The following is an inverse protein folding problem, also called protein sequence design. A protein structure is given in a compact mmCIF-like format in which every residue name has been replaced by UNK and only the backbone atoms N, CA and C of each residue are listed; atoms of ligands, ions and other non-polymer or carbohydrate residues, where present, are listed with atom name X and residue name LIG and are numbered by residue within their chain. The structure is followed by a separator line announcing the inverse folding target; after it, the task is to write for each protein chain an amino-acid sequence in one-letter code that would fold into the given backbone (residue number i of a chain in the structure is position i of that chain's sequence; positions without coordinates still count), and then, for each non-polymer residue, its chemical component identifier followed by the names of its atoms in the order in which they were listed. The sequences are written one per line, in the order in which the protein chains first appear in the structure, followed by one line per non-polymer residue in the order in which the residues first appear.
data_IF_639923863125
#
_entry.id   IF_639923863125
#
_cell.length_a   1.000
_cell.length_b   1.000
_cell.length_c   1.000
_cell.angle_alpha   90.00
_cell.angle_beta   90.00
_cell.angle_gamma   90.00
#
_symmetry.space_group_name_H-M   'P 1'
#
loop_
_entity.id
_entity.type
_entity.pdbx_description
1 polymer ?
#
# COMPACT_ATOMS: atom_id res chain seq x y z
N UNK A 1 12.67 2.51 -2.49
CA UNK A 1 13.30 3.53 -2.32
C UNK A 1 14.17 3.61 -1.24
N UNK A 2 15.59 4.36 -1.64
CA UNK A 2 16.80 4.36 -0.80
C UNK A 2 16.93 5.89 -0.49
N UNK A 3 15.94 5.89 0.85
CA UNK A 3 16.37 6.28 1.54
C UNK A 3 17.21 6.08 2.84
N UNK A 4 18.60 6.38 3.35
CA UNK A 4 18.99 6.05 4.92
C UNK A 4 18.39 6.32 5.75
N UNK A 5 18.44 5.60 6.93
CA UNK A 5 18.23 5.42 8.08
C UNK A 5 17.71 6.70 8.77
N UNK A 6 19.12 8.11 8.75
CA UNK A 6 18.61 9.42 9.11
C UNK A 6 18.50 10.46 8.12
N UNK A 7 18.04 10.07 7.15
CA UNK A 7 16.77 10.73 6.29
C UNK A 7 15.64 10.20 6.49
N UNK A 8 15.11 9.65 7.18
CA UNK A 8 14.35 8.74 7.33
C UNK A 8 13.83 9.14 8.89
N UNK A 9 14.42 9.90 9.42
CA UNK A 9 14.06 10.29 11.23
C UNK A 9 13.80 11.75 10.69
N UNK A 10 14.06 12.69 10.04
CA UNK A 10 13.91 13.96 9.54
C UNK A 10 12.25 14.18 9.47
N UNK A 11 11.55 13.08 8.94
CA UNK A 11 10.17 12.83 8.27
C UNK A 11 9.25 13.50 9.16
N UNK A 12 8.39 14.11 8.86
CA UNK A 12 6.96 14.20 9.85
C UNK A 12 6.32 13.14 9.39
N UNK A 13 5.61 12.27 10.39
CA UNK A 13 4.49 11.47 10.71
C UNK A 13 3.57 11.23 9.13
N UNK A 14 3.28 12.48 9.00
CA UNK A 14 2.62 12.65 7.34
C UNK A 14 3.65 12.29 6.12
N UNK A 15 4.89 12.69 6.10
CA UNK A 15 5.62 12.24 4.99
C UNK A 15 5.79 10.96 5.16
N UNK A 16 6.35 10.07 6.11
CA UNK A 16 6.35 8.82 6.47
C UNK A 16 5.03 7.98 5.51
N UNK A 17 3.73 8.43 6.02
CA UNK A 17 1.93 8.29 5.73
C UNK A 17 2.50 7.97 3.97
N UNK A 18 3.05 9.18 3.40
CA UNK A 18 2.97 9.09 1.80
C UNK A 18 3.86 8.49 1.34
N UNK A 19 4.95 8.08 2.14
CA UNK A 19 5.94 7.31 1.78
C UNK A 19 5.51 5.84 1.19
N UNK A 20 4.60 5.34 2.62
CA UNK A 20 4.16 3.83 2.70
C UNK A 20 3.34 3.93 0.92
N UNK A 21 2.32 4.44 1.25
CA UNK A 21 1.15 4.54 0.15
C UNK A 21 1.74 4.83 -1.35
N UNK A 22 2.74 5.65 -1.38
CA UNK A 22 3.36 5.58 -3.00
C UNK A 22 4.05 4.15 -3.02
N UNK A 23 4.70 3.75 -2.00
CA UNK A 23 5.48 2.59 -1.69
C UNK A 23 4.27 1.78 -2.11
N UNK A 24 2.80 1.24 -2.22
CA UNK A 24 1.82 0.12 -2.32
C UNK A 24 2.09 0.00 -3.78
N UNK A 25 1.47 1.30 -4.49
CA UNK A 25 1.33 1.39 -5.76
C UNK A 25 2.98 0.95 -6.27
N UNK A 26 3.83 1.09 -6.11
CA UNK A 26 5.20 1.15 -6.62
C UNK A 26 4.97 -0.88 -6.72
N UNK A 27 5.33 -1.15 -5.53
CA UNK A 27 5.71 -2.66 -5.48
C UNK A 27 4.23 -3.33 -6.05
N UNK A 28 3.16 -3.07 -6.26
CA UNK A 28 2.24 -3.53 -6.60
C UNK A 28 2.73 -3.88 -8.29
N UNK A 29 2.80 -2.60 -9.11
CA UNK A 29 3.40 -2.66 -10.49
C UNK A 29 4.63 -3.47 -10.32
N UNK A 30 5.20 -3.55 -9.57
CA UNK A 30 6.80 -3.87 -9.99
C UNK A 30 6.30 -5.80 -9.44
N UNK A 31 5.85 -6.03 -8.73
CA UNK A 31 4.50 -7.59 -8.67
C UNK A 31 4.40 -7.61 -10.04
N UNK A 32 3.42 -6.98 -10.40
CA UNK A 32 2.92 -7.30 -11.54
C UNK A 32 3.49 -7.62 -12.89
N UNK A 33 4.40 -6.87 -13.11
CA UNK A 33 5.90 -6.99 -14.13
C UNK A 33 6.64 -8.17 -14.12
N UNK A 34 7.00 -8.57 -12.44
CA UNK A 34 7.26 -9.58 -12.15
C UNK A 34 6.78 -10.91 -12.25
N UNK A 35 5.21 -11.18 -12.36
CA UNK A 35 4.64 -12.25 -12.90
C UNK A 35 4.44 -12.47 -14.25
N UNK A 36 4.17 -11.24 -14.78
CA UNK A 36 4.21 -11.16 -16.65
C UNK A 36 5.76 -11.91 -17.04
N UNK A 37 6.56 -12.04 -16.39
CA UNK A 37 8.46 -12.11 -16.87
C UNK A 37 8.34 -13.68 -15.82
N UNK A 38 7.30 -14.34 -15.29
CA UNK A 38 7.52 -15.61 -14.54
C UNK A 38 8.51 -15.66 -13.49
N UNK A 39 9.22 -14.36 -13.17
CA UNK A 39 9.87 -14.36 -11.68
C UNK A 39 8.60 -14.17 -10.95
N UNK A 40 8.56 -15.42 -10.24
CA UNK A 40 7.55 -15.76 -9.10
C UNK A 40 7.93 -15.32 -7.65
N UNK A 41 9.45 -15.23 -7.12
CA UNK A 41 9.89 -14.92 -6.05
C UNK A 41 9.69 -13.37 -5.79
N UNK A 42 10.07 -12.72 -6.86
CA UNK A 42 10.36 -11.45 -7.14
C UNK A 42 8.69 -11.08 -6.48
N UNK A 43 8.01 -11.39 -7.55
CA UNK A 43 6.30 -11.46 -7.38
C UNK A 43 5.78 -11.16 -6.31
N UNK A 44 6.11 -12.22 -5.16
CA UNK A 44 5.95 -12.91 -3.94
C UNK A 44 6.19 -11.98 -3.20
N UNK A 45 7.80 -11.58 -3.24
CA UNK A 45 9.00 -10.47 -2.10
C UNK A 45 8.05 -8.88 -2.30
N UNK A 46 7.81 -8.75 -3.52
CA UNK A 46 6.83 -7.36 -3.26
C UNK A 46 5.48 -7.50 -3.22
N UNK A 47 4.62 -8.18 -3.03
CA UNK A 47 3.49 -8.35 -2.65
C UNK A 47 3.71 -8.68 -1.06
N UNK A 48 4.32 -9.23 -1.04
CA UNK A 48 4.38 -9.54 0.84
C UNK A 48 4.69 -7.82 1.34
N UNK A 49 5.60 -7.48 0.94
CA UNK A 49 6.02 -5.80 1.19
C UNK A 49 4.76 -4.80 1.12
N UNK A 50 3.85 -4.94 0.41
CA UNK A 50 2.79 -3.88 0.14
C UNK A 50 1.68 -4.74 1.53
N UNK A 51 1.27 -5.91 1.61
CA UNK A 51 0.79 -6.96 2.21
C UNK A 51 1.12 -5.99 3.81
N UNK A 52 2.29 -6.09 4.28
CA UNK A 52 2.84 -5.80 5.17
C UNK A 52 2.56 -4.04 5.79
N UNK A 53 2.64 -3.00 4.84
CA UNK A 53 2.42 -1.98 4.12
C UNK A 53 0.62 -1.92 4.78
N UNK A 54 0.26 -3.01 4.21
CA UNK A 54 -1.25 -2.66 5.10
C UNK A 54 -1.62 -2.76 5.82
N UNK A 55 -0.97 -4.49 6.56
CA UNK A 55 -0.78 -4.35 7.55
C UNK A 55 -0.53 -3.35 8.62
N UNK A 56 0.42 -2.55 8.54
CA UNK A 56 1.25 -1.80 9.59
C UNK A 56 0.08 -0.53 9.22
N UNK A 57 -0.39 0.47 8.03
CA UNK A 57 -2.00 1.30 8.12
C UNK A 57 -2.67 0.48 8.81
N UNK A 58 -3.16 -0.73 9.12
CA UNK A 58 -4.48 -1.28 9.78
C UNK A 58 -4.09 -0.74 11.15
N UNK A 59 -2.84 -1.45 11.58
CA UNK A 59 -2.32 -1.32 13.22
C UNK A 59 -2.49 -0.15 13.95
N UNK A 60 -1.79 0.71 13.00
CA UNK A 60 -2.05 2.57 13.05
C UNK A 60 -2.96 3.23 13.33
N UNK A 61 -4.07 2.98 12.68
CA UNK A 61 -4.86 3.62 12.48
C UNK A 61 -5.91 3.99 13.54
N UNK A 62 -6.09 4.88 13.74
CA UNK A 62 -7.18 5.07 14.70
C UNK A 62 -9.01 4.78 14.70
N UNK A 63 -9.40 3.79 14.68
CA UNK A 63 -10.63 3.62 14.35
C UNK A 63 -11.53 4.13 15.76
N UNK A 64 -11.21 4.95 16.69
CA UNK A 64 -12.49 5.53 17.19
C UNK A 64 -12.53 7.02 16.60
N UNK A 65 -11.39 7.56 15.84
CA UNK A 65 -11.80 8.68 15.00
C UNK A 65 -13.19 8.87 14.57
N UNK A 66 -13.89 7.42 13.87
CA UNK A 66 -15.35 7.73 13.36
C UNK A 66 -15.49 6.42 12.91
N UNK A 67 -16.86 6.67 11.60
CA UNK A 67 -17.35 5.82 10.56
C UNK A 67 -16.01 5.61 9.58
N UNK A 68 -15.41 7.12 8.88
CA UNK A 68 -14.55 6.93 7.93
C UNK A 68 -13.16 5.75 8.40
N UNK A 69 -12.44 6.09 9.22
CA UNK A 69 -11.76 4.91 9.98
C UNK A 69 -12.20 3.97 9.71
N UNK A 70 -13.06 3.32 10.41
CA UNK A 70 -13.64 2.41 10.71
C UNK A 70 -14.10 1.58 8.88
N UNK A 71 -14.32 2.16 7.55
CA UNK A 71 -14.65 1.89 6.61
C UNK A 71 -12.99 1.56 5.88
N UNK A 72 -12.17 2.69 5.86
CA UNK A 72 -10.84 2.82 5.95
C UNK A 72 -10.09 1.75 6.25
N UNK A 73 -10.17 0.53 7.21
CA UNK A 73 -9.87 -0.71 7.87
C UNK A 73 -10.04 -1.27 7.16
N UNK A 74 -11.34 -1.45 6.38
CA UNK A 74 -11.99 -2.38 6.06
C UNK A 74 -11.83 -2.58 4.58
N UNK A 75 -11.01 -1.26 3.95
CA UNK A 75 -10.67 -1.16 2.85
C UNK A 75 -9.52 -1.79 2.39
N UNK A 76 -8.65 -1.51 3.63
CA UNK A 76 -7.10 -1.54 3.98
C UNK A 76 -6.75 -3.73 3.70
N UNK A 77 -8.15 -4.00 4.81
CA UNK A 77 -7.91 -5.20 4.90
C UNK A 77 -8.49 -6.18 3.61
N UNK A 78 -9.10 -5.52 2.80
CA UNK A 78 -9.94 -6.20 1.38
C UNK A 78 -8.47 -5.74 0.55
N UNK A 79 -7.61 -4.84 0.37
CA UNK A 79 -6.66 -5.07 -0.53
C UNK A 79 -5.95 -6.28 -0.29
N UNK A 80 -5.33 -5.99 1.44
CA UNK A 80 -4.40 -7.31 1.45
C UNK A 80 -4.56 -8.64 0.96
N UNK A 81 -6.09 -9.14 1.64
CA UNK A 81 -6.26 -10.29 1.30
C UNK A 81 -6.40 -10.45 -0.09
N UNK A 82 -6.81 -9.41 -1.23
CA UNK A 82 -6.94 -9.62 -2.41
C UNK A 82 -5.78 -10.31 -3.03
N UNK A 83 -4.27 -9.28 -2.28
CA UNK A 83 -3.01 -9.54 -3.10
C UNK A 83 -2.40 -10.46 -2.38
N UNK A 84 -2.87 -11.42 -1.01
CA UNK A 84 -2.60 -12.26 -0.73
C UNK A 84 -3.19 -13.37 -1.90
N UNK A 85 -4.76 -13.07 -2.39
CA UNK A 85 -5.09 -14.50 -3.04
C UNK A 85 -3.72 -14.22 -4.72
N UNK A 86 -3.68 -13.15 -4.82
CA UNK A 86 -3.12 -13.02 -6.19
C UNK A 86 -1.77 -13.43 -5.86
N UNK A 87 -1.01 -13.84 -4.76
CA UNK A 87 0.24 -14.00 -4.51
C UNK A 87 0.10 -15.72 -4.78
N UNK A 88 -1.00 -16.32 -4.17
CA UNK A 88 -1.02 -17.50 -4.03
C UNK A 88 -1.15 -18.45 -5.52
N UNK A 89 -2.07 -17.73 -6.26
CA UNK A 89 -2.81 -17.91 -7.61
C UNK A 89 -1.65 -17.69 -8.36
N UNK A 90 -0.98 -16.97 -8.28
CA UNK A 90 0.09 -15.72 -9.60
C UNK A 90 -1.35 -15.26 -10.42
N UNK A 91 -2.44 -14.76 -9.70
CA UNK A 91 -3.27 -14.60 -10.95
C UNK A 91 -3.08 -12.46 -10.92
N UNK A 92 -2.59 -12.24 -12.01
CA UNK A 92 -2.34 -11.07 -13.06
C UNK A 92 -3.23 -10.10 -12.54
N UNK A 93 -4.44 -11.12 -13.23
CA UNK A 93 -6.09 -9.94 -13.01
C UNK A 93 -6.30 -9.68 -11.69
N UNK A 94 -6.13 -10.10 -10.43
CA UNK A 94 -6.27 -9.68 -9.27
C UNK A 94 -5.67 -8.96 -9.05
N UNK A 95 -4.05 -8.84 -9.47
CA UNK A 95 -3.59 -7.53 -9.63
C UNK A 95 -4.04 -6.18 -9.96
N UNK A 96 -4.42 -6.01 -11.39
CA UNK A 96 -5.43 -5.58 -12.28
C UNK A 96 -6.72 -4.78 -11.29
N UNK A 97 -7.40 -5.79 -11.23
CA UNK A 97 -8.60 -5.03 -10.35
C UNK A 97 -8.56 -4.73 -9.31
N UNK A 98 -7.08 -4.55 -8.38
CA UNK A 98 -7.23 -3.94 -7.17
C UNK A 98 -5.65 -2.82 -6.97
N UNK A 99 -4.76 -2.58 -8.05
CA UNK A 99 -4.38 -1.80 -8.40
C UNK A 99 -4.83 -0.07 -8.56
N UNK A 100 -5.91 -0.32 -9.40
CA UNK A 100 -6.75 1.01 -8.77
C UNK A 100 -7.61 1.99 -7.93
N UNK A 101 -7.59 0.65 -7.05
CA UNK A 101 -8.08 0.90 -5.37
C UNK A 101 -7.15 1.34 -4.48
N UNK A 102 -5.63 0.57 -4.86
CA UNK A 102 -4.29 0.95 -4.23
C UNK A 102 -3.99 2.53 -4.39
N UNK A 103 -3.98 3.04 -6.13
CA UNK A 103 -3.90 3.72 -6.53
C UNK A 103 -5.02 5.38 -5.67
N UNK A 104 -6.19 4.89 -5.67
CA UNK A 104 -6.98 5.90 -5.08
C UNK A 104 -6.97 5.81 -3.27
N UNK A 105 -6.04 5.14 -2.77
CA UNK A 105 -5.92 5.40 -1.50
C UNK A 105 -4.42 6.48 -1.33
N UNK A 106 -3.49 5.62 -1.78
CA UNK A 106 -2.58 6.95 -2.37
C UNK A 106 -3.18 8.18 -2.43
N UNK A 107 -4.01 8.25 -3.13
CA UNK A 107 -4.31 9.49 -3.98
C UNK A 107 -4.85 10.37 -2.56
N UNK A 108 -5.93 9.35 -2.10
CA UNK A 108 -6.94 9.80 -0.73
C UNK A 108 -5.60 10.65 0.26
N UNK A 109 -4.76 9.88 0.75
CA UNK A 109 -3.58 10.44 1.44
C UNK A 109 -2.87 12.01 0.97
N UNK A 110 -2.60 11.91 -0.17
CA UNK A 110 -1.84 12.98 -1.00
C UNK A 110 -3.00 14.02 -0.80
N UNK A 111 -4.03 14.26 -1.28
CA UNK A 111 -4.95 15.36 -1.19
C UNK A 111 -5.39 15.41 0.64
N UNK A 112 -5.31 14.30 1.30
CA UNK A 112 -5.32 15.31 2.78
C UNK A 112 -4.18 16.01 2.99
N UNK A 113 -3.13 15.36 2.81
CA UNK A 113 -1.54 16.32 3.42
C UNK A 113 -1.37 17.86 2.53
N UNK A 114 -2.16 18.12 0.95
CA UNK A 114 -2.56 18.92 0.46
C UNK A 114 -3.06 20.29 1.22
N UNK A 115 -4.02 19.64 1.29
CA UNK A 115 -5.02 20.48 2.26
C UNK A 115 -4.49 20.91 3.76
N UNK A 116 -3.50 20.06 4.88
CA UNK A 116 -3.41 20.32 5.49
C UNK A 116 -2.27 21.35 5.63
N UNK A 117 -1.57 21.95 4.30
CA UNK A 117 -0.39 22.82 4.35
C UNK A 117 -0.67 23.87 3.94
N UNK A 118 -2.38 24.14 3.29
CA UNK A 118 -2.99 25.41 3.71
C UNK A 118 -2.75 26.07 4.66
#
# INVERSE_FOLDING_TARGET
MELNLAELDKLSKEELLLMLVDGTVKYTNISKEALLNNDYLKAHNELIRVQNIFTELMTTLDQDAGQWAKDMYKVYEFIKSELAIADENKDIKIIDDILPIVKQIRDTWHEVYNQLKI
#
